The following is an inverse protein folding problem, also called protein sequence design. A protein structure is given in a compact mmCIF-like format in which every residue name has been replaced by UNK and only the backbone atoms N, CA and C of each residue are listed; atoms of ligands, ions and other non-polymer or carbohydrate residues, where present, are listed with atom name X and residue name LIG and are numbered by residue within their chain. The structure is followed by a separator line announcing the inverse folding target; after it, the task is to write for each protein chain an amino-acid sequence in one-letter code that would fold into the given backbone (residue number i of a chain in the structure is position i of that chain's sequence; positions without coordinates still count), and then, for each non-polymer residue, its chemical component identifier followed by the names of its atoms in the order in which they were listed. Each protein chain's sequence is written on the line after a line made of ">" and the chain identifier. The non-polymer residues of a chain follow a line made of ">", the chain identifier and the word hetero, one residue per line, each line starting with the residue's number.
data_IF_362873844548
#
_entry.id   IF_362873844548
#
_cell.length_a   1.000
_cell.length_b   1.000
_cell.length_c   1.000
_cell.angle_alpha   90.00
_cell.angle_beta   90.00
_cell.angle_gamma   90.00
#
_symmetry.space_group_name_H-M   'P 1'
#
loop_
_entity.id
_entity.type
_entity.pdbx_description
1 polymer ?
#
# COMPACT_ATOMS: atom_id res chain seq x y z
N UNK A 1 -0.58 -9.19 -11.06
CA UNK A 1 -1.85 -8.44 -10.85
C UNK A 1 -2.70 -8.94 -11.70
N UNK A 2 -4.07 -9.45 -10.85
CA UNK A 2 -5.26 -9.42 -11.98
C UNK A 2 -5.78 -8.24 -12.30
N UNK A 3 -6.25 -8.37 -13.85
CA UNK A 3 -7.04 -6.87 -14.72
C UNK A 3 -8.51 -7.07 -13.96
N UNK A 4 -8.82 -6.29 -13.52
CA UNK A 4 -9.98 -6.37 -12.70
C UNK A 4 -10.54 -4.70 -12.04
N UNK A 5 -11.50 -4.09 -12.42
CA UNK A 5 -12.07 -2.82 -11.91
C UNK A 5 -12.49 -3.08 -10.37
N UNK A 6 -12.10 -2.34 -9.22
CA UNK A 6 -12.80 -2.71 -7.61
C UNK A 6 -13.75 -1.15 -7.69
N UNK A 7 -14.83 -1.47 -7.13
CA UNK A 7 -15.47 -0.28 -6.89
C UNK A 7 -15.81 0.00 -5.05
N UNK A 8 -15.26 1.46 -4.71
CA UNK A 8 -15.08 1.35 -3.48
C UNK A 8 -16.19 1.17 -2.68
N UNK A 9 -17.13 0.54 -3.02
CA UNK A 9 -18.52 0.08 -2.24
C UNK A 9 -18.45 -1.02 -1.30
N UNK A 10 -17.73 -1.89 -1.50
CA UNK A 10 -17.81 -3.38 -1.10
C UNK A 10 -16.37 -3.85 -1.07
N UNK A 11 -15.98 -4.37 0.07
CA UNK A 11 -14.92 -5.22 0.25
C UNK A 11 -14.98 -6.99 -0.41
N UNK A 12 -15.90 -7.39 -1.03
CA UNK A 12 -16.50 -8.65 -1.47
C UNK A 12 -15.93 -8.69 -2.90
N UNK A 13 -15.94 -7.28 -3.46
CA UNK A 13 -14.82 -7.45 -4.69
C UNK A 13 -13.33 -8.29 -4.63
N UNK A 14 -12.78 -8.49 -3.17
CA UNK A 14 -11.67 -9.06 -3.44
C UNK A 14 -11.39 -10.22 -2.96
N UNK A 15 -12.41 -10.90 -2.97
CA UNK A 15 -12.44 -12.34 -2.60
C UNK A 15 -11.66 -13.80 -3.61
N UNK A 16 -11.73 -13.22 -4.54
CA UNK A 16 -11.23 -14.01 -5.69
C UNK A 16 -10.32 -13.48 -6.50
N UNK A 17 -9.47 -12.52 -5.40
CA UNK A 17 -8.17 -11.62 -6.63
C UNK A 17 -7.25 -11.77 -6.29
N UNK A 18 -6.41 -12.21 -7.25
CA UNK A 18 -4.94 -12.84 -7.01
C UNK A 18 -4.17 -11.76 -8.12
N UNK A 19 -3.08 -11.79 -7.42
CA UNK A 19 -1.81 -12.42 -6.41
C UNK A 19 -2.30 -12.05 -5.15
N UNK A 20 -2.24 -13.62 -3.70
CA UNK A 20 -3.02 -13.04 -2.52
C UNK A 20 -1.70 -13.16 -1.78
N UNK A 21 -0.80 -12.25 -1.25
CA UNK A 21 0.46 -11.66 -0.25
C UNK A 21 -0.19 -12.29 0.98
N UNK A 22 -0.27 -13.53 1.43
CA UNK A 22 -0.60 -14.06 2.80
C UNK A 22 0.91 -14.47 3.98
N UNK A 23 0.54 -13.98 5.14
CA UNK A 23 1.53 -14.31 5.92
C UNK A 23 0.82 -14.45 7.53
N UNK A 24 1.40 -15.57 8.68
CA UNK A 24 0.59 -15.73 9.55
C UNK A 24 0.70 -14.02 10.43
N UNK A 25 -0.05 -14.34 11.12
CA UNK A 25 -0.02 -13.64 12.59
C UNK A 25 1.29 -13.69 13.19
N UNK A 26 1.76 -12.12 13.35
CA UNK A 26 3.08 -12.07 13.63
C UNK A 26 4.20 -12.67 13.50
N UNK A 27 4.24 -12.64 11.81
CA UNK A 27 5.14 -13.54 11.78
C UNK A 27 5.78 -12.77 10.46
N UNK A 28 7.53 -12.63 10.34
CA UNK A 28 7.93 -11.44 9.88
C UNK A 28 8.10 -11.59 8.40
N UNK A 29 8.04 -10.10 7.22
CA UNK A 29 7.56 -10.51 5.83
C UNK A 29 7.99 -11.15 5.14
N UNK A 30 7.15 -11.82 4.27
CA UNK A 30 7.51 -12.56 3.01
C UNK A 30 7.56 -11.83 2.02
N UNK A 31 8.23 -12.25 0.95
CA UNK A 31 8.71 -11.44 -0.21
C UNK A 31 7.64 -12.41 -1.54
N UNK A 32 7.05 -11.19 -1.97
CA UNK A 32 6.21 -11.89 -3.20
C UNK A 32 7.04 -12.60 -4.49
N UNK A 33 6.93 -13.36 -4.76
CA UNK A 33 7.77 -13.93 -6.00
C UNK A 33 6.56 -13.78 -7.69
N UNK A 34 5.73 -12.88 -7.49
CA UNK A 34 4.83 -12.86 -8.57
C UNK A 34 5.48 -11.34 -9.49
N UNK A 35 6.68 -10.96 -9.26
CA UNK A 35 7.43 -10.08 -10.57
C UNK A 35 6.72 -8.82 -10.02
N UNK A 36 5.61 -8.30 -9.12
CA UNK A 36 4.73 -7.33 -9.14
C UNK A 36 5.06 -6.36 -8.02
N UNK A 37 4.81 -7.78 -6.94
CA UNK A 37 5.02 -7.30 -5.22
C UNK A 37 6.26 -8.35 -4.61
N UNK A 38 7.27 -7.35 -3.79
CA UNK A 38 8.36 -7.99 -3.62
C UNK A 38 7.98 -8.38 -1.88
N UNK A 39 7.87 -7.40 -0.96
CA UNK A 39 7.39 -7.79 0.29
C UNK A 39 6.26 -7.05 1.19
N UNK A 40 5.23 -7.01 1.78
CA UNK A 40 4.96 -6.48 2.96
C UNK A 40 5.26 -6.38 4.19
N UNK A 41 4.04 -6.12 5.35
CA UNK A 41 4.83 -5.75 6.52
C UNK A 41 4.10 -5.43 7.46
N UNK A 42 4.29 -5.80 9.08
CA UNK A 42 3.36 -5.75 9.88
C UNK A 42 4.12 -4.60 10.94
N UNK A 43 3.23 -4.08 11.62
CA UNK A 43 3.80 -2.56 12.14
C UNK A 43 4.72 -2.78 13.48
N UNK A 44 5.83 -2.08 13.31
CA UNK A 44 6.74 -2.18 14.76
C UNK A 44 6.13 -2.11 15.79
N UNK A 45 4.75 -1.26 15.99
CA UNK A 45 4.08 -1.16 17.05
C UNK A 45 3.08 -2.53 17.74
N UNK A 46 3.04 -3.49 16.81
CA UNK A 46 1.96 -4.38 16.56
C UNK A 46 0.91 -3.61 16.45
N UNK A 47 0.45 -2.74 16.36
CA UNK A 47 -1.30 -2.53 15.79
C UNK A 47 -0.92 -2.60 14.74
N UNK A 48 -2.32 -3.19 14.46
CA UNK A 48 -2.68 -3.28 12.71
C UNK A 48 -1.86 -4.20 12.43
N UNK A 49 -1.74 -5.49 12.88
CA UNK A 49 -0.92 -6.46 12.35
C UNK A 49 -1.56 -7.50 10.84
N UNK A 50 -0.62 -6.89 9.96
CA UNK A 50 -0.76 -7.24 8.10
C UNK A 50 -1.06 -8.99 8.15
N UNK A 51 -2.24 -9.52 7.78
CA UNK A 51 -2.02 -10.73 7.68
C UNK A 51 -2.60 -11.41 6.18
N UNK A 52 -2.44 -10.40 5.00
CA UNK A 52 -3.06 -10.67 3.89
C UNK A 52 -3.06 -9.19 2.76
N UNK A 53 -2.59 -8.96 1.53
CA UNK A 53 -2.85 -8.09 0.50
C UNK A 53 -2.51 -8.56 -0.16
N UNK A 54 -3.15 -7.88 -1.26
CA UNK A 54 -4.06 -8.34 -2.81
C UNK A 54 -3.50 -6.79 -3.67
N UNK A 55 -3.70 -7.10 -5.12
CA UNK A 55 -3.64 -6.10 -6.06
C UNK A 55 -4.41 -6.46 -7.00
N UNK A 56 -4.60 -5.58 -7.56
CA UNK A 56 -5.43 -5.16 -9.04
C UNK A 56 -5.44 -4.07 -9.56
N UNK A 57 -5.67 -4.62 -10.36
CA UNK A 57 -5.88 -2.99 -11.98
C UNK A 57 -6.81 -2.77 -12.93
N UNK A 58 -6.44 -1.92 -13.76
CA UNK A 58 -7.61 -1.68 -14.60
C UNK A 58 -6.41 -0.59 -15.48
N UNK A 59 -7.62 0.34 -16.78
CA UNK A 59 -6.53 0.88 -16.77
C UNK A 59 -6.75 2.10 -16.46
N UNK A 60 -7.16 2.19 -15.30
CA UNK A 60 -6.84 3.94 -14.98
C UNK A 60 -6.63 4.08 -13.63
N UNK A 61 -6.76 2.90 -12.95
CA UNK A 61 -6.34 2.40 -11.63
C UNK A 61 -5.35 1.30 -11.09
N UNK A 62 -4.34 1.54 -10.08
CA UNK A 62 -3.86 0.38 -9.38
C UNK A 62 -4.51 0.35 -8.27
N UNK A 63 -5.33 -0.89 -7.57
CA UNK A 63 -5.88 -0.78 -6.37
C UNK A 63 -5.39 -2.04 -5.90
N UNK A 64 -5.09 -1.18 -4.19
CA UNK A 64 -4.29 -2.08 -2.95
C UNK A 64 -5.37 -3.09 -1.85
N UNK A 65 -5.04 -3.71 -1.58
CA UNK A 65 -5.78 -4.23 -0.59
C UNK A 65 -5.15 -4.80 0.64
N UNK A 66 -5.25 -4.81 1.71
CA UNK A 66 -4.79 -4.78 2.79
C UNK A 66 -5.76 -5.88 3.75
N UNK A 67 -5.55 -6.52 4.53
CA UNK A 67 -6.18 -6.96 5.79
C UNK A 67 -5.80 -7.10 6.67
N UNK A 68 -5.94 -6.72 7.91
CA UNK A 68 -5.28 -7.19 9.22
C UNK A 68 -5.73 -8.38 10.32
N UNK A 69 -5.11 -8.86 11.52
CA UNK A 69 -5.67 -9.57 12.08
C UNK A 69 -6.75 -9.09 13.15
N UNK A 70 -6.63 -8.20 13.44
CA UNK A 70 -8.04 -7.92 14.06
C UNK A 70 -8.50 -6.20 13.59
N UNK A 71 -9.30 -5.96 13.96
CA UNK A 71 -9.79 -4.51 13.22
C UNK A 71 -9.32 -3.65 13.65
N UNK A 72 -9.40 -2.93 12.21
CA UNK A 72 -8.41 -1.75 12.16
C UNK A 72 -8.43 -0.53 13.44
N UNK A 73 -7.44 0.02 13.13
CA UNK A 73 -7.61 1.25 14.47
C UNK A 73 -8.14 2.56 13.44
N UNK A 74 -8.22 3.89 14.17
CA UNK A 74 -8.97 4.65 13.17
C UNK A 74 -7.50 5.46 12.22
N UNK A 75 -8.07 5.85 11.12
CA UNK A 75 -7.61 6.29 9.78
C UNK A 75 -6.89 7.78 10.58
N UNK A 76 -7.49 8.59 11.21
CA UNK A 76 -6.99 9.56 11.78
C UNK A 76 -5.69 8.94 13.05
N UNK A 77 -5.06 8.02 13.12
CA UNK A 77 -3.90 7.88 14.09
C UNK A 77 -2.84 7.85 13.33
N UNK A 78 -1.37 8.33 13.97
CA UNK A 78 -0.72 8.87 13.40
C UNK A 78 -0.02 7.95 12.61
N UNK A 79 0.89 7.72 11.27
CA UNK A 79 1.50 6.91 10.50
C UNK A 79 0.64 5.45 10.15
N UNK A 80 -0.90 5.79 10.30
CA UNK A 80 -2.16 4.81 9.63
C UNK A 80 -1.92 4.21 8.58
N UNK A 81 -0.96 2.58 8.15
CA UNK A 81 -1.53 2.36 7.04
C UNK A 81 -0.77 2.74 5.79
N UNK A 82 0.89 2.80 6.08
CA UNK A 82 1.49 3.56 4.92
C UNK A 82 1.31 2.80 3.92
N UNK A 83 1.42 3.19 2.68
CA UNK A 83 1.69 2.53 1.34
C UNK A 83 3.16 2.90 1.16
N UNK A 84 3.64 2.37 0.85
CA UNK A 84 5.24 2.48 -0.03
C UNK A 84 5.13 2.00 -1.23
N UNK A 85 5.57 2.59 -2.48
CA UNK A 85 5.51 1.83 -4.01
C UNK A 85 7.05 2.45 -5.04
N UNK A 86 7.59 1.54 -5.02
CA UNK A 86 8.69 1.56 -6.19
C UNK A 86 8.10 1.53 -7.21
N UNK A 87 8.32 2.51 -7.95
CA UNK A 87 7.19 2.34 -9.56
C UNK A 87 8.50 1.72 -10.29
N UNK A 88 9.22 1.69 -10.48
CA UNK A 88 10.66 1.65 -11.49
C UNK A 88 11.88 0.42 -11.15
N UNK A 89 11.79 -0.08 -9.90
CA UNK A 89 11.71 -1.21 -8.99
C UNK A 89 13.51 -0.77 -9.28
N UNK A 90 13.74 0.00 -8.80
CA UNK A 90 15.24 0.86 -8.67
C UNK A 90 15.01 1.43 -7.32
N UNK A 91 16.20 0.58 -6.23
CA UNK A 91 16.42 1.09 -5.21
C UNK A 91 17.40 2.39 -4.73
N UNK A 92 17.94 3.13 -5.99
CA UNK A 92 18.70 4.11 -6.01
C UNK A 92 17.73 5.48 -6.59
N UNK A 93 16.41 4.75 -6.97
CA UNK A 93 15.46 6.29 -6.91
C UNK A 93 14.84 6.25 -5.88
N UNK A 94 14.21 7.28 -5.57
CA UNK A 94 13.49 7.73 -4.59
C UNK A 94 13.90 7.82 -3.21
N UNK A 95 12.81 7.65 -2.17
CA UNK A 95 13.52 7.69 -0.87
C UNK A 95 13.66 6.00 -0.52
N UNK A 96 14.49 5.85 0.24
CA UNK A 96 15.11 4.17 0.10
C UNK A 96 14.17 3.37 -0.71
N UNK A 97 14.39 3.76 -1.80
CA UNK A 97 14.07 3.48 -3.45
C UNK A 97 13.07 2.85 -3.51
N UNK A 98 11.87 3.97 -2.45
CA UNK A 98 10.60 4.32 -3.07
C UNK A 98 10.13 5.96 -3.13
N UNK A 99 9.36 5.65 -4.54
CA UNK A 99 8.79 6.37 -5.30
C UNK A 99 7.41 7.40 -5.25
N UNK A 100 6.65 6.40 -4.25
CA UNK A 100 5.31 7.18 -3.85
C UNK A 100 5.36 6.40 -2.68
N UNK A 101 4.55 7.20 -1.68
CA UNK A 101 3.81 7.12 -0.58
C UNK A 101 2.27 7.37 -0.31
N UNK A 102 1.73 6.25 -0.03
CA UNK A 102 -0.08 6.67 -0.03
C UNK A 102 -0.54 6.69 1.27
N UNK A 103 -1.26 6.94 1.94
CA UNK A 103 -2.17 6.93 3.40
C UNK A 103 -0.65 8.01 4.01
N UNK A 104 -0.16 8.84 3.65
CA UNK A 104 0.51 9.82 4.29
C UNK A 104 -0.28 11.48 4.79
N UNK A 105 -1.99 11.15 4.80
CA UNK A 105 -2.80 11.97 5.33
C UNK A 105 -4.38 12.18 4.88
N UNK A 106 -5.00 12.30 5.28
CA UNK A 106 -6.53 11.87 5.12
C UNK A 106 -7.42 13.38 5.21
N UNK A 107 -8.12 13.70 4.20
CA UNK A 107 -9.11 14.32 4.24
C UNK A 107 -10.44 14.07 3.40
N UNK A 108 -11.61 14.17 4.33
CA UNK A 108 -12.98 13.98 3.63
C UNK A 108 -13.12 12.65 2.83
N UNK A 109 -12.66 11.41 3.02
CA UNK A 109 -12.79 10.06 2.52
C UNK A 109 -11.55 9.62 1.52
N UNK A 110 -10.58 11.08 1.05
CA UNK A 110 -9.87 10.76 0.16
C UNK A 110 -8.17 10.28 1.21
N UNK A 111 -7.43 9.97 0.31
CA UNK A 111 -5.93 9.57 0.74
C UNK A 111 -4.86 10.28 -0.06
N UNK A 112 -4.09 11.22 0.53
CA UNK A 112 -2.74 11.63 -0.40
C UNK A 112 -1.50 10.89 -0.84
N UNK A 113 -1.78 10.75 -2.32
CA UNK A 113 -0.23 10.22 -3.27
C UNK A 113 1.04 11.36 -2.78
N UNK A 114 1.72 11.00 -2.32
CA UNK A 114 3.23 11.81 -2.43
C UNK A 114 3.94 11.01 -3.54
N UNK A 115 4.98 12.26 -3.76
CA UNK A 115 5.89 11.80 -4.94
C UNK A 115 7.36 11.96 -3.69
N UNK A 116 8.29 11.42 -3.64
CA UNK A 116 9.36 11.77 -3.33
C UNK A 116 10.40 12.76 -4.70
N UNK A 117 10.75 13.57 -4.19
CA UNK A 117 12.11 14.41 -4.85
C UNK A 117 13.18 14.26 -3.90
N UNK A 118 14.03 15.25 -4.46
CA UNK A 118 15.32 15.21 -3.88
C UNK A 118 15.05 16.12 -2.35
N UNK A 119 14.49 16.78 -2.17
CA UNK A 119 13.89 17.66 -0.77
C UNK A 119 13.00 16.81 0.20
N UNK A 120 12.46 16.08 -0.51
CA UNK A 120 11.47 15.27 0.35
C UNK A 120 9.88 14.45 -0.42
N UNK A 121 9.22 14.45 0.63
CA UNK A 121 8.03 13.78 -0.19
C UNK A 121 7.05 14.89 -0.24
N UNK A 122 6.51 14.93 -1.71
CA UNK A 122 5.42 16.10 -1.87
C UNK A 122 4.11 15.72 -2.49
N UNK A 123 2.78 16.20 -2.12
CA UNK A 123 1.57 16.04 -2.43
C UNK A 123 1.73 16.04 -4.34
N UNK A 124 1.46 14.80 -4.83
CA UNK A 124 1.14 14.95 -6.09
C UNK A 124 -0.31 14.56 -6.66
N UNK A 125 -1.08 13.77 -6.27
CA UNK A 125 -2.41 13.22 -6.17
C UNK A 125 -3.26 12.88 -4.90
N UNK A 126 -4.23 12.59 -5.00
CA UNK A 126 -5.40 12.13 -4.05
C UNK A 126 -5.86 10.73 -4.55
N UNK A 127 -5.85 9.30 -3.47
CA UNK A 127 -6.23 8.61 -3.73
C UNK A 127 -7.65 8.45 -3.05
N UNK A 128 -8.20 7.62 -3.45
CA UNK A 128 -9.83 7.23 -2.57
C UNK A 128 -9.33 5.73 -1.90
N UNK A 129 -10.10 6.03 -0.69
CA UNK A 129 -9.31 4.47 -0.02
C UNK A 129 -11.05 4.33 0.68
N UNK A 130 -11.30 3.32 1.34
CA UNK A 130 -12.16 2.54 2.37
C UNK A 130 -11.64 1.49 3.03
N UNK A 131 -12.05 1.78 4.44
CA UNK A 131 -11.56 1.03 5.24
C UNK A 131 -13.10 0.26 6.35
N UNK A 132 -13.28 -1.24 6.59
CA UNK A 132 -14.37 -1.55 7.60
C UNK A 132 -13.74 -2.73 7.83
N UNK A 133 -13.75 -2.62 9.53
CA UNK A 133 -13.25 -3.75 9.98
C UNK A 133 -11.25 -3.75 10.16
N UNK A 134 -11.11 -4.90 9.58
CA UNK A 134 -9.37 -5.29 9.21
C UNK A 134 -9.45 -5.06 7.79
N UNK A 135 -10.41 -4.35 7.05
CA UNK A 135 -10.44 -4.64 5.17
C UNK A 135 -9.79 -3.16 4.92
N UNK A 136 -8.73 -2.64 4.26
CA UNK A 136 -8.83 -1.77 3.75
C UNK A 136 -8.20 -1.80 2.12
N UNK A 137 -9.11 -0.83 1.51
CA UNK A 137 -8.36 -1.01 0.24
C UNK A 137 -8.57 0.32 -0.29
N UNK A 138 -7.67 0.71 -1.50
CA UNK A 138 -7.07 2.07 -1.90
C UNK A 138 -6.58 1.74 -3.52
N UNK A 139 -7.31 2.72 -3.97
CA UNK A 139 -7.36 3.36 -5.43
C UNK A 139 -5.83 4.46 -5.68
N UNK A 140 -5.28 4.06 -6.58
CA UNK A 140 -4.35 4.73 -7.04
C UNK A 140 -4.25 4.98 -8.29
N UNK A 141 -4.23 6.71 -9.29
CA UNK A 141 -4.17 6.42 -10.49
C UNK A 141 -2.82 5.57 -11.34
N UNK A 142 -3.44 5.16 -12.35
CA UNK A 142 -2.48 4.85 -13.21
C UNK A 142 -1.53 5.96 -13.47
N UNK A 143 -2.14 6.96 -13.24
CA UNK A 143 -1.01 8.14 -13.99
C UNK A 143 -0.05 8.16 -12.86
N UNK A 144 -0.14 7.81 -11.47
CA UNK A 144 1.16 7.70 -10.81
C UNK A 144 2.41 6.91 -10.87
N UNK A 145 2.46 6.10 -11.50
CA UNK A 145 3.05 4.43 -11.98
C UNK A 145 3.60 5.32 -13.33
N UNK A 146 3.99 6.47 -14.08
CA UNK A 146 4.78 6.57 -14.79
C UNK A 146 3.87 5.94 -16.14
N UNK A 147 4.63 5.89 -17.55
CA UNK A 147 4.20 5.44 -18.72
C UNK A 147 4.73 4.08 -18.79
N UNK A 148 3.89 3.64 -19.80
CA UNK A 148 5.04 1.75 -20.25
C UNK A 148 4.03 0.93 -19.19
N UNK A 149 4.86 -0.52 -19.25
CA UNK A 149 4.64 -1.65 -18.71
C UNK A 149 4.39 -1.14 -16.81
N UNK A 150 3.54 -1.79 -16.30
CA UNK A 150 3.88 -1.69 -14.81
C UNK A 150 4.69 -2.83 -14.17
N UNK A 151 5.39 -2.51 -13.52
CA UNK A 151 6.13 -3.48 -12.78
C UNK A 151 7.03 -2.51 -11.79
N UNK A 152 6.32 -2.95 -10.20
CA UNK A 152 6.55 -2.19 -9.09
C UNK A 152 6.72 -3.20 -8.37
N UNK A 153 7.34 -2.94 -6.67
CA UNK A 153 7.06 -3.33 -5.78
C UNK A 153 6.63 -2.59 -4.45
N UNK A 154 5.93 -2.96 -3.90
CA UNK A 154 5.21 -2.40 -2.64
C UNK A 154 5.42 -3.01 -0.83
N UNK A 155 5.21 -1.75 0.10
CA UNK A 155 5.47 -2.36 1.25
C UNK A 155 4.52 -1.33 1.66
N UNK A 156 3.45 -2.26 2.42
CA UNK A 156 2.62 -1.39 3.56
C UNK A 156 3.25 -2.03 5.27
N UNK A 157 3.19 -0.52 5.33
CA UNK A 157 3.64 -0.28 6.91
C UNK A 157 2.84 0.82 7.89
N UNK A 158 2.38 0.33 9.43
CA UNK A 158 1.41 0.66 10.17
C UNK A 158 2.70 0.95 11.42
N UNK A 159 2.19 2.01 11.37
CA UNK A 159 2.84 2.58 13.29
C UNK A 159 4.49 2.86 13.25
N UNK A 160 4.97 2.84 12.29
CA UNK A 160 6.11 3.64 12.08
C UNK A 160 6.48 4.67 12.66
N UNK A 161 7.20 5.09 13.87
CA UNK A 161 7.42 6.35 14.29
C UNK A 161 8.23 7.26 13.75
N UNK A 162 9.17 6.94 12.71
CA UNK A 162 9.64 7.51 12.15
C UNK A 162 9.74 7.11 10.56
N UNK A 163 10.22 7.66 9.57
CA UNK A 163 10.30 7.08 8.15
C UNK A 163 11.06 6.19 7.60
N UNK A 164 12.62 6.41 8.88
CA UNK A 164 13.65 5.55 9.03
C UNK A 164 13.48 3.97 9.00
N UNK A 165 12.51 3.77 9.91
CA UNK A 165 11.95 2.96 10.59
C UNK A 165 11.45 1.59 9.83
N UNK A 166 11.72 2.05 8.36
CA UNK A 166 10.98 1.49 7.16
C UNK A 166 12.09 0.20 6.76
N UNK A 167 13.43 0.51 7.11
CA UNK A 167 14.37 0.13 6.95
C UNK A 167 14.67 -1.20 7.46
N UNK A 168 14.51 -1.03 8.62
CA UNK A 168 14.88 -1.97 9.66
C UNK A 168 13.82 -3.38 9.31
N UNK A 169 12.93 -3.48 8.22
CA UNK A 169 12.17 -4.85 7.67
C UNK A 169 12.50 -5.11 6.37
#
# INVERSE_FOLDING_TARGET
>A
SETKTIKLDSMAAWTDVKPDFRHYKGNAIKRAHAGHADKYYNSSLGRNDIVDAKIARDAEYIYFYVETASAMTSAQDENWMMLFIDIDRNKSTGWEGYDLLVNDGFRSGKSMVKTYDKTGWRKSREAAYRYQGNELMVSVPRSCFGPGKLAFDFHWADGIQKLGDIDEF
#
